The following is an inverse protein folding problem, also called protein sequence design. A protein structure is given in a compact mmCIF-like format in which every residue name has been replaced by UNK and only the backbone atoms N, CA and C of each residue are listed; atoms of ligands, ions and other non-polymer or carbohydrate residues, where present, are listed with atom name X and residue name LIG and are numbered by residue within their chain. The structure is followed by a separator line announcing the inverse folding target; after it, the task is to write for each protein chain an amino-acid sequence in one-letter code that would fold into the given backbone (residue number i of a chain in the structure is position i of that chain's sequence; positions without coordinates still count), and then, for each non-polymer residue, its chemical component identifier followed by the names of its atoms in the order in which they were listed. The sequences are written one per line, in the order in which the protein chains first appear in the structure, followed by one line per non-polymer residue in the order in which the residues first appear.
data_IF_031315298324
#
_entry.id   IF_031315298324
#
_cell.length_a   1.000
_cell.length_b   1.000
_cell.length_c   1.000
_cell.angle_alpha   90.00
_cell.angle_beta   90.00
_cell.angle_gamma   90.00
#
_symmetry.space_group_name_H-M   'P 1'
#
loop_
_entity.id
_entity.type
_entity.pdbx_description
1 polymer ?
#
# COMPACT_ATOMS: atom_id res chain seq x y z
N UNK A 1 -3.59 -43.84 57.39
CA UNK A 1 -4.71 -44.23 56.40
C UNK A 1 -5.04 -42.87 55.08
N UNK A 2 -4.32 -42.80 54.49
CA UNK A 2 -4.57 -41.79 53.27
C UNK A 2 -4.75 -42.40 52.03
N UNK A 3 -5.78 -42.04 51.02
CA UNK A 3 -6.19 -42.35 49.92
C UNK A 3 -5.27 -42.10 48.77
N UNK A 4 -4.40 -42.74 48.09
CA UNK A 4 -4.31 -42.44 46.74
C UNK A 4 -5.48 -42.13 45.77
N UNK A 5 -4.80 -40.93 45.14
CA UNK A 5 -5.59 -40.26 43.98
C UNK A 5 -4.46 -40.03 43.00
N UNK A 6 -5.16 -41.20 41.77
CA UNK A 6 -4.66 -41.27 40.21
C UNK A 6 -4.55 -40.76 39.55
N UNK A 7 -3.15 -40.56 39.65
CA UNK A 7 -2.28 -40.16 38.02
C UNK A 7 -2.64 -40.17 37.09
N UNK A 8 -3.61 -39.83 36.61
CA UNK A 8 -3.85 -40.48 34.93
C UNK A 8 -5.10 -39.75 34.10
N UNK A 9 -4.90 -38.88 33.81
CA UNK A 9 -5.48 -37.66 32.45
C UNK A 9 -5.07 -36.40 32.49
N UNK A 10 -3.59 -36.71 31.98
CA UNK A 10 -2.56 -34.84 31.50
C UNK A 10 -1.96 -35.76 31.16
N UNK A 11 -2.19 -36.06 29.39
CA UNK A 11 -1.02 -36.54 28.27
C UNK A 11 -2.08 -36.62 26.80
N UNK A 12 -2.82 -35.50 26.95
CA UNK A 12 -3.17 -35.94 25.15
C UNK A 12 -3.94 -34.28 24.87
N UNK A 13 -2.97 -33.29 25.06
CA UNK A 13 -3.47 -32.31 24.33
C UNK A 13 -2.01 -31.37 24.11
N UNK A 14 -0.77 -31.98 23.65
CA UNK A 14 0.53 -31.50 23.40
C UNK A 14 1.10 -32.29 22.12
N UNK A 15 -0.03 -32.89 21.42
CA UNK A 15 0.65 -33.13 20.21
C UNK A 15 0.04 -32.73 18.59
N UNK A 16 -0.90 -31.46 19.04
CA UNK A 16 -1.31 -31.25 17.32
C UNK A 16 -0.74 -29.88 17.14
N UNK A 17 0.86 -29.69 17.75
CA UNK A 17 0.92 -28.15 17.51
C UNK A 17 2.69 -28.52 16.86
N UNK A 18 2.94 -29.51 16.71
CA UNK A 18 4.30 -29.73 16.10
C UNK A 18 4.21 -30.25 14.63
N UNK A 19 3.10 -30.03 13.75
CA UNK A 19 3.05 -30.42 12.36
C UNK A 19 3.00 -28.78 11.67
N UNK A 20 2.14 -28.12 12.29
CA UNK A 20 2.32 -26.73 11.90
C UNK A 20 3.99 -26.11 12.23
N UNK A 21 4.96 -26.38 10.78
CA UNK A 21 5.93 -25.66 10.85
C UNK A 21 5.90 -24.16 11.13
N UNK A 22 7.05 -23.97 12.05
CA UNK A 22 7.35 -22.24 12.36
C UNK A 22 7.85 -22.11 11.11
N UNK A 23 6.56 -20.91 10.52
CA UNK A 23 6.27 -21.13 8.84
C UNK A 23 7.12 -19.72 9.14
N UNK A 24 7.53 -19.05 8.07
CA UNK A 24 8.64 -17.95 7.80
C UNK A 24 7.28 -17.47 7.77
N UNK A 25 6.93 -15.26 7.76
CA UNK A 25 5.59 -15.06 7.84
C UNK A 25 5.39 -14.39 7.10
N UNK A 26 4.10 -15.38 6.74
CA UNK A 26 2.94 -15.21 5.66
C UNK A 26 2.58 -13.73 5.49
N UNK A 27 3.07 -12.45 5.57
CA UNK A 27 2.81 -11.66 6.08
C UNK A 27 3.10 -10.43 4.07
N UNK A 28 1.88 -10.26 3.06
CA UNK A 28 1.38 -9.61 2.17
C UNK A 28 1.83 -8.47 2.73
N UNK A 29 2.77 -7.95 2.26
CA UNK A 29 3.23 -6.07 2.18
C UNK A 29 2.95 -5.34 1.21
N UNK A 30 2.84 -6.11 0.01
CA UNK A 30 2.32 -5.44 -1.51
C UNK A 30 1.21 -6.71 -2.06
N UNK A 31 0.36 -5.63 -2.68
CA UNK A 31 -0.38 -6.45 -3.87
C UNK A 31 -0.02 -5.73 -5.16
N UNK A 32 0.31 -6.08 -6.15
CA UNK A 32 0.37 -5.31 -7.40
C UNK A 32 -0.42 -6.53 -8.56
N UNK A 33 -1.45 -5.62 -9.08
CA UNK A 33 -2.52 -6.10 -9.69
C UNK A 33 -2.33 -5.51 -11.78
N UNK A 34 -2.19 -6.63 -12.47
CA UNK A 34 -2.11 -6.54 -13.61
C UNK A 34 -2.89 -5.43 -14.28
N UNK A 35 -2.78 -4.33 -15.06
CA UNK A 35 -4.41 -3.64 -15.29
C UNK A 35 -4.82 -4.30 -16.06
N UNK A 36 -4.72 -5.20 -17.12
CA UNK A 36 -6.08 -5.83 -18.11
C UNK A 36 -6.46 -7.08 -17.92
N UNK A 37 -5.05 -8.11 -17.12
CA UNK A 37 -5.78 -9.31 -17.03
C UNK A 37 -5.95 -9.72 -15.13
N UNK A 38 -7.01 -9.92 -15.22
CA UNK A 38 -7.01 -10.68 -13.41
C UNK A 38 -6.38 -11.59 -12.97
N UNK A 39 -6.00 -12.59 -13.82
CA UNK A 39 -5.36 -13.98 -13.89
C UNK A 39 -3.59 -13.34 -13.48
N UNK A 40 -3.23 -12.40 -13.63
CA UNK A 40 -1.91 -12.19 -13.02
C UNK A 40 -1.78 -10.67 -12.38
N UNK A 41 -0.79 -11.06 -11.20
CA UNK A 41 -0.91 -10.19 -10.31
C UNK A 41 0.48 -10.64 -9.59
N UNK A 42 1.05 -10.03 -9.08
CA UNK A 42 2.11 -10.02 -7.97
C UNK A 42 1.78 -9.58 -6.48
N UNK A 43 2.27 -10.61 -5.45
CA UNK A 43 2.63 -10.25 -4.30
C UNK A 43 4.06 -10.20 -3.62
N UNK A 44 4.44 -9.25 -2.73
CA UNK A 44 5.68 -9.15 -2.24
C UNK A 44 5.48 -9.54 -0.62
N UNK A 45 6.00 -10.60 0.18
CA UNK A 45 6.12 -10.99 1.50
C UNK A 45 7.53 -9.67 1.84
N UNK A 46 7.52 -9.89 3.07
CA UNK A 46 8.67 -9.29 3.83
C UNK A 46 9.99 -9.63 2.86
N UNK A 47 9.88 -10.91 2.70
CA UNK A 47 11.48 -11.88 1.88
C UNK A 47 11.55 -11.79 0.22
N UNK A 48 10.29 -11.88 -0.30
CA UNK A 48 10.43 -12.76 -1.65
C UNK A 48 9.05 -12.02 -2.43
N UNK A 49 9.15 -12.05 -3.62
CA UNK A 49 8.30 -11.50 -4.31
C UNK A 49 7.57 -13.24 -5.27
N UNK A 50 6.32 -12.97 -5.10
CA UNK A 50 5.38 -14.22 -5.78
C UNK A 50 4.46 -13.53 -7.00
N UNK A 51 4.58 -14.00 -8.18
CA UNK A 51 3.79 -13.94 -8.97
C UNK A 51 2.48 -15.09 -9.64
N UNK A 52 1.48 -14.90 -9.70
CA UNK A 52 0.36 -15.82 -10.63
C UNK A 52 0.46 -15.71 -11.65
N UNK A 53 -0.33 -16.82 -12.55
CA UNK A 53 -0.71 -16.56 -13.65
C UNK A 53 -2.48 -17.20 -13.96
N UNK A 54 -2.82 -17.48 -13.21
CA UNK A 54 -3.65 -18.19 -13.00
C UNK A 54 -4.54 -17.53 -11.70
N UNK A 55 -4.96 -16.60 -11.44
CA UNK A 55 -5.84 -15.74 -10.68
C UNK A 55 -5.41 -15.67 -9.02
N UNK A 56 -4.63 -16.39 -8.69
CA UNK A 56 -3.44 -17.04 -7.57
C UNK A 56 -3.89 -18.68 -7.24
N UNK A 57 -3.87 -19.56 -7.98
CA UNK A 57 -4.35 -21.19 -7.94
C UNK A 57 -2.88 -21.62 -7.72
N UNK A 58 -1.94 -20.87 -8.21
CA UNK A 58 -0.91 -21.20 -8.32
C UNK A 58 0.67 -20.13 -7.95
N UNK A 59 1.91 -20.12 -7.41
CA UNK A 59 2.37 -19.25 -7.59
C UNK A 59 4.05 -19.48 -7.57
N UNK A 60 4.64 -18.49 -8.24
CA UNK A 60 6.26 -18.58 -9.02
C UNK A 60 6.94 -17.66 -8.19
N UNK A 61 7.89 -18.07 -7.47
CA UNK A 61 8.91 -17.36 -6.95
C UNK A 61 9.94 -16.56 -7.82
N UNK A 62 9.59 -14.98 -7.57
CA UNK A 62 10.53 -14.16 -8.90
C UNK A 62 11.46 -13.86 -8.13
N UNK A 63 11.96 -13.65 -6.94
CA UNK A 63 13.34 -13.05 -6.07
C UNK A 63 14.56 -13.03 -6.57
N UNK A 64 14.41 -14.20 -7.62
CA UNK A 64 15.90 -14.31 -8.28
C UNK A 64 17.05 -13.18 -8.86
N UNK A 65 18.05 -13.23 -8.83
CA UNK A 65 18.55 -11.48 -8.68
C UNK A 65 18.46 -10.77 -7.47
N UNK A 66 17.84 -10.82 -6.24
CA UNK A 66 17.54 -9.10 -5.82
C UNK A 66 17.59 -9.50 -4.12
N UNK A 67 18.51 -10.57 -4.40
CA UNK A 67 19.14 -11.63 -3.23
C UNK A 67 19.07 -9.99 -1.43
N UNK A 68 18.73 -10.41 -0.72
CA UNK A 68 18.89 -9.66 0.55
C UNK A 68 17.89 -8.55 0.81
N UNK A 69 17.26 -7.98 -0.84
CA UNK A 69 16.31 -6.69 -0.81
C UNK A 69 15.17 -7.19 -0.80
N UNK A 70 14.47 -5.97 1.02
CA UNK A 70 13.25 -6.42 1.46
C UNK A 70 12.17 -5.57 0.40
N UNK A 71 11.36 -5.84 -0.33
CA UNK A 71 10.49 -5.45 -1.52
C UNK A 71 9.67 -4.53 -0.16
N UNK A 72 9.23 -3.08 -0.21
CA UNK A 72 8.15 -2.73 0.19
C UNK A 72 7.00 -2.21 -0.83
N UNK A 73 7.72 -1.80 -2.25
CA UNK A 73 6.66 -1.42 -2.74
C UNK A 73 6.68 -2.05 -4.32
N UNK A 74 5.78 -2.28 -5.10
CA UNK A 74 5.67 -2.78 -6.42
C UNK A 74 4.85 -1.81 -7.52
N UNK A 75 4.91 -1.75 -8.87
CA UNK A 75 4.32 -1.13 -9.43
C UNK A 75 4.67 -1.79 -11.12
N UNK A 76 3.16 -1.74 -11.62
CA UNK A 76 3.42 -2.69 -12.79
C UNK A 76 3.18 -1.27 -14.05
N UNK A 77 3.82 -1.46 -15.24
CA UNK A 77 3.66 -0.18 -15.95
C UNK A 77 2.27 -0.39 -16.79
N UNK A 78 1.13 0.81 -16.75
CA UNK A 78 -0.41 0.46 -17.07
C UNK A 78 -0.07 0.08 -18.44
N UNK A 79 0.90 0.55 -19.23
CA UNK A 79 0.95 0.26 -21.02
C UNK A 79 1.91 -0.32 -21.19
N UNK A 80 2.89 -0.77 -20.53
CA UNK A 80 3.60 -2.20 -20.93
C UNK A 80 3.53 -3.15 -19.50
N UNK A 81 2.95 -4.35 -19.63
CA UNK A 81 2.74 -4.83 -18.40
C UNK A 81 3.66 -5.59 -17.97
N UNK A 82 4.37 -5.65 -18.46
CA UNK A 82 6.06 -6.85 -18.71
C UNK A 82 6.90 -6.26 -17.88
N UNK A 83 7.24 -4.97 -17.78
CA UNK A 83 7.90 -4.00 -17.23
C UNK A 83 7.22 -3.44 -16.06
N UNK A 84 8.29 -4.33 -14.66
CA UNK A 84 7.30 -3.92 -13.25
C UNK A 84 8.44 -3.64 -12.73
N UNK A 85 8.04 -3.08 -11.39
CA UNK A 85 9.25 -2.45 -10.83
C UNK A 85 8.95 -2.74 -9.10
N UNK A 86 9.80 -2.80 -8.82
CA UNK A 86 9.82 -3.31 -7.61
C UNK A 86 10.86 -2.07 -6.08
N UNK A 87 10.64 -1.45 -4.99
CA UNK A 87 11.17 -0.56 -4.61
C UNK A 87 11.57 -1.52 -3.14
N UNK A 88 12.84 -1.21 -2.54
CA UNK A 88 13.20 -1.69 -1.55
C UNK A 88 13.41 -1.36 -0.89
N UNK A 89 13.86 -2.02 0.75
CA UNK A 89 14.79 -0.99 2.08
C UNK A 89 16.25 -1.21 1.29
N UNK A 90 17.11 -0.48 1.00
CA UNK A 90 18.41 -0.56 1.03
C UNK A 90 19.34 -0.57 -0.11
N UNK A 91 18.39 -1.23 -1.44
CA UNK A 91 18.95 -0.94 -2.85
C UNK A 91 18.04 -0.76 -3.51
N UNK A 92 17.62 0.31 -3.22
CA UNK A 92 16.52 1.59 -4.46
C UNK A 92 15.75 1.09 -5.23
N UNK A 93 15.51 1.11 -6.14
CA UNK A 93 14.71 0.52 -7.61
C UNK A 93 15.18 -0.69 -8.19
N UNK A 94 14.53 -1.74 -8.33
CA UNK A 94 14.52 -2.43 -9.29
C UNK A 94 13.49 -2.27 -10.26
N UNK A 95 13.99 -2.86 -11.86
CA UNK A 95 13.37 -3.37 -12.84
C UNK A 95 13.08 -4.58 -13.75
N UNK A 96 12.05 -4.85 -13.83
CA UNK A 96 12.09 -5.72 -14.80
C UNK A 96 11.39 -5.58 -15.90
N UNK A 97 11.88 -6.07 -17.22
CA UNK A 97 11.41 -6.54 -18.30
C UNK A 97 10.64 -7.13 -18.87
N UNK A 98 10.71 -8.34 -18.43
CA UNK A 98 10.26 -9.94 -18.52
C UNK A 98 8.91 -9.97 -17.77
N UNK A 99 8.23 -9.35 -16.94
CA UNK A 99 7.31 -9.50 -15.91
C UNK A 99 8.00 -10.59 -14.79
N UNK A 100 9.47 -9.75 -14.47
CA UNK A 100 9.67 -10.54 -12.81
C UNK A 100 10.58 -11.79 -13.37
N UNK A 101 10.85 -11.72 -14.69
CA UNK A 101 11.62 -12.99 -14.84
C UNK A 101 13.51 -12.57 -14.14
N UNK A 102 13.89 -11.28 -14.82
CA UNK A 102 15.64 -10.91 -14.47
C UNK A 102 15.07 -9.48 -13.58
N UNK A 103 15.36 -9.33 -12.74
CA UNK A 103 15.60 -7.68 -12.34
C UNK A 103 17.12 -7.35 -12.33
N UNK A 104 17.05 -5.64 -12.70
CA UNK A 104 18.05 -5.14 -13.04
C UNK A 104 17.95 -3.75 -12.11
N UNK A 105 19.11 -3.19 -11.13
CA UNK A 105 18.70 -2.33 -10.31
C UNK A 105 19.16 -0.93 -10.67
N UNK A 106 17.90 -0.07 -10.91
CA UNK A 106 18.32 1.14 -11.13
C UNK A 106 18.44 1.93 -10.52
N UNK A 107 20.25 2.58 -10.04
CA UNK A 107 20.48 3.75 -9.01
C UNK A 107 21.10 5.02 -10.03
N UNK A 108 21.07 5.46 -10.64
CA UNK A 108 21.31 6.08 -11.54
C UNK A 108 20.42 7.46 -11.02
N UNK A 109 20.94 8.58 -10.10
CA UNK A 109 20.46 9.38 -9.76
C UNK A 109 19.78 9.25 -8.41
N UNK A 110 20.12 8.11 -7.78
CA UNK A 110 19.86 7.56 -6.40
C UNK A 110 20.83 7.51 -5.49
N UNK A 111 22.28 7.94 -6.04
CA UNK A 111 23.36 7.17 -5.61
C UNK A 111 23.13 7.59 -3.96
N UNK A 112 22.76 9.05 -3.33
CA UNK A 112 22.55 9.13 -1.79
C UNK A 112 21.39 7.91 -0.97
N UNK A 113 20.17 7.52 -1.73
CA UNK A 113 19.22 6.52 -1.11
C UNK A 113 19.98 5.49 -0.82
N UNK A 114 21.01 4.85 -0.65
CA UNK A 114 21.13 3.74 -0.92
C UNK A 114 21.76 3.51 0.81
N UNK A 115 21.07 2.24 1.30
CA UNK A 115 21.46 1.59 2.38
C UNK A 115 20.97 1.50 3.81
N UNK A 116 20.11 3.09 3.56
CA UNK A 116 19.10 3.03 4.94
C UNK A 116 17.37 3.82 4.29
N UNK A 117 17.49 3.72 3.06
CA UNK A 117 15.97 4.58 2.30
C UNK A 117 15.38 3.25 2.01
N UNK A 118 13.95 4.00 1.95
CA UNK A 118 12.65 3.03 1.70
C UNK A 118 12.59 3.75 0.09
N UNK A 119 12.44 3.12 -0.65
CA UNK A 119 11.30 3.28 -1.48
C UNK A 119 9.63 2.65 -1.40
N UNK A 120 8.52 4.01 -1.14
CA UNK A 120 7.70 3.68 0.00
C UNK A 120 6.56 3.27 -1.24
N UNK A 121 6.37 4.24 -2.55
CA UNK A 121 5.98 3.94 -3.21
C UNK A 121 5.81 4.72 -4.66
N UNK A 122 4.79 3.76 -5.86
CA UNK A 122 5.77 4.54 -7.46
C UNK A 122 4.22 5.00 -7.65
N UNK A 123 4.09 6.04 -8.57
CA UNK A 123 3.06 6.68 -8.94
C UNK A 123 3.52 6.82 -10.76
N UNK A 124 2.80 6.42 -11.95
CA UNK A 124 2.86 6.27 -12.99
C UNK A 124 2.17 7.86 -13.24
N UNK A 125 2.58 8.52 -14.27
CA UNK A 125 1.64 9.96 -15.02
C UNK A 125 0.76 8.89 -15.70
N UNK A 126 -0.31 9.03 -15.93
CA UNK A 126 -1.33 8.83 -16.80
C UNK A 126 -1.22 8.71 -18.28
N UNK A 127 -0.43 10.07 -18.64
CA UNK A 127 -0.29 10.24 -19.73
C UNK A 127 0.70 9.89 -20.60
N UNK A 128 2.06 9.04 -20.08
CA UNK A 128 2.83 9.16 -20.57
C UNK A 128 3.89 8.36 -19.26
N UNK A 129 3.63 6.75 -19.80
CA UNK A 129 4.00 5.70 -19.02
C UNK A 129 5.91 5.88 -18.73
N UNK A 130 6.27 6.25 -19.56
CA UNK A 130 8.30 6.73 -19.35
C UNK A 130 7.84 7.60 -17.72
N UNK A 131 7.38 8.39 -17.54
CA UNK A 131 7.36 9.09 -16.42
C UNK A 131 6.65 8.51 -15.38
N UNK A 132 7.59 8.60 -14.32
CA UNK A 132 6.97 7.82 -13.17
C UNK A 132 7.66 8.73 -11.85
N UNK A 133 6.92 8.44 -11.12
CA UNK A 133 7.70 9.29 -9.29
C UNK A 133 7.71 8.02 -8.66
N UNK A 134 9.00 8.43 -7.25
CA UNK A 134 8.48 7.76 -6.43
C UNK A 134 9.16 8.23 -5.48
N UNK A 135 8.11 7.54 -4.22
CA UNK A 135 8.13 8.89 -2.63
C UNK A 135 9.30 7.54 -1.88
N UNK A 136 9.75 8.19 -1.43
CA UNK A 136 10.89 7.33 -0.51
C UNK A 136 11.20 7.79 0.24
N UNK A 137 12.26 7.27 1.50
CA UNK A 137 12.48 8.17 3.00
C UNK A 137 13.72 9.33 2.87
N UNK A 138 13.75 9.82 1.77
CA UNK A 138 14.71 10.61 1.34
C UNK A 138 14.13 11.71 0.64
N UNK A 139 12.80 11.26 0.17
CA UNK A 139 12.06 12.55 -0.63
C UNK A 139 11.38 12.19 -1.93
N UNK A 140 11.19 12.70 -3.02
CA UNK A 140 10.63 12.43 -3.90
C UNK A 140 11.27 12.62 -5.14
N UNK A 141 11.60 11.40 -6.18
CA UNK A 141 12.30 11.12 -7.15
C UNK A 141 11.21 10.97 -8.43
N UNK A 142 11.62 11.98 -9.83
CA UNK A 142 11.10 11.53 -10.76
C UNK A 142 11.95 11.02 -12.12
N UNK A 143 11.69 9.69 -12.63
CA UNK A 143 12.27 9.40 -13.90
C UNK A 143 11.44 9.48 -14.96
N UNK A 144 12.18 10.30 -16.02
CA UNK A 144 11.25 10.62 -17.36
C UNK A 144 11.72 9.57 -18.52
N UNK A 145 12.45 8.45 -18.24
CA UNK A 145 13.12 7.33 -18.78
C UNK A 145 12.83 5.91 -18.55
N UNK A 146 10.99 5.93 -17.61
CA UNK A 146 11.20 4.44 -17.32
C UNK A 146 11.78 3.69 -16.04
N UNK A 147 12.14 4.89 -15.24
CA UNK A 147 13.05 4.42 -14.12
C UNK A 147 14.41 4.24 -14.71
N UNK A 148 14.93 4.23 -15.71
CA UNK A 148 16.52 4.47 -15.73
C UNK A 148 17.42 5.16 -15.24
N UNK A 149 16.70 6.43 -14.72
CA UNK A 149 17.63 7.86 -14.35
C UNK A 149 16.48 8.23 -13.54
N UNK A 150 16.92 9.08 -11.97
CA UNK A 150 16.08 9.76 -11.60
C UNK A 150 16.57 10.62 -11.27
N UNK A 151 15.54 11.79 -10.78
CA UNK A 151 16.06 13.09 -10.40
C UNK A 151 14.78 13.81 -9.20
N UNK A 152 15.59 13.90 -7.66
CA UNK A 152 14.83 14.84 -6.60
C UNK A 152 13.93 16.17 -7.19
N UNK A 153 12.82 15.45 -6.76
CA UNK A 153 12.09 16.70 -6.72
C UNK A 153 11.29 17.08 -5.31
N UNK A 154 12.25 18.38 -4.39
CA UNK A 154 12.03 18.41 -3.53
C UNK A 154 11.55 19.94 -3.27
N UNK A 155 11.76 21.14 -4.43
CA UNK A 155 11.64 22.63 -4.29
C UNK A 155 10.39 22.60 -3.74
N UNK A 156 10.40 23.58 -2.37
CA UNK A 156 9.50 23.97 -1.42
C UNK A 156 9.04 22.77 -0.50
N UNK A 157 9.74 21.90 -0.75
CA UNK A 157 9.44 21.02 1.14
C UNK A 157 10.60 20.89 1.73
N UNK A 158 10.58 22.11 3.25
CA UNK A 158 11.28 21.80 4.00
C UNK A 158 11.17 21.03 5.01
N UNK A 159 12.29 20.74 6.05
CA UNK A 159 12.03 19.92 7.08
C UNK A 159 11.21 18.98 7.36
N UNK A 160 11.32 18.01 6.03
CA UNK A 160 10.71 16.49 6.31
C UNK A 160 11.67 15.52 6.29
N UNK A 161 11.42 14.30 7.00
CA UNK A 161 11.59 13.45 7.33
C UNK A 161 11.72 12.19 6.30
N UNK A 162 10.40 11.84 5.69
CA UNK A 162 9.97 11.22 4.68
C UNK A 162 8.58 11.93 3.93
N UNK A 163 8.95 11.12 2.93
CA UNK A 163 7.89 11.21 2.01
C UNK A 163 7.12 9.64 1.72
N UNK A 164 5.99 9.12 2.02
CA UNK A 164 5.24 7.69 2.73
C UNK A 164 4.46 7.71 1.16
N UNK A 165 3.93 8.53 0.87
CA UNK A 165 2.44 8.29 -0.25
C UNK A 165 2.89 9.33 -0.85
N UNK A 166 2.39 9.13 -2.68
CA UNK A 166 2.17 10.12 -3.93
C UNK A 166 0.99 9.82 -4.58
N UNK A 167 -0.04 10.83 -4.49
CA UNK A 167 -1.48 10.79 -5.72
C UNK A 167 -1.16 11.71 -6.77
N UNK A 168 -1.77 10.98 -8.18
CA UNK A 168 -1.82 12.34 -9.09
C UNK A 168 -3.44 12.51 -9.54
N UNK A 169 -3.73 14.22 -9.54
CA UNK A 169 -4.80 13.43 -10.29
C UNK A 169 -5.11 13.25 -11.92
N UNK A 170 -5.81 12.59 -11.71
CA UNK A 170 -5.92 11.69 -12.82
C UNK A 170 -6.58 12.27 -13.65
N UNK A 171 -6.60 13.37 -14.16
CA UNK A 171 -7.33 13.99 -15.44
C UNK A 171 -6.41 15.30 -15.38
N UNK A 172 -5.58 15.74 -14.58
CA UNK A 172 -4.84 17.05 -14.55
C UNK A 172 -3.67 16.23 -13.80
N UNK A 173 -2.72 15.93 -14.70
CA UNK A 173 -1.52 14.89 -14.17
C UNK A 173 0.28 15.93 -13.47
N UNK A 174 -0.36 17.45 -14.03
CA UNK A 174 0.50 18.40 -13.52
C UNK A 174 0.03 18.47 -11.89
N UNK A 175 -1.03 18.52 -11.51
CA UNK A 175 -1.59 18.31 -10.27
C UNK A 175 -1.07 17.24 -9.23
N UNK A 176 -0.41 17.12 -8.06
CA UNK A 176 0.00 15.80 -7.12
C UNK A 176 -0.13 16.12 -6.19
N UNK A 177 -0.23 15.16 -5.37
CA UNK A 177 -0.07 15.58 -3.43
C UNK A 177 0.94 14.57 -2.87
N UNK A 178 1.50 15.01 -1.68
CA UNK A 178 2.33 14.03 -1.20
C UNK A 178 2.08 13.79 0.04
N UNK A 179 1.71 13.09 0.62
CA UNK A 179 1.66 12.59 2.33
C UNK A 179 2.97 12.61 2.41
N UNK A 180 3.62 13.12 3.90
CA UNK A 180 4.71 13.28 4.23
C UNK A 180 4.90 12.83 6.03
N UNK A 181 5.99 12.86 6.76
CA UNK A 181 5.91 13.20 7.82
C UNK A 181 4.84 14.47 8.44
N UNK A 182 5.63 15.28 7.75
CA UNK A 182 5.24 17.07 8.25
C UNK A 182 3.53 17.17 7.57
N UNK A 183 2.76 16.29 7.20
CA UNK A 183 1.54 16.22 6.36
C UNK A 183 1.64 16.45 4.90
N UNK A 184 0.51 17.23 4.18
CA UNK A 184 0.28 16.77 2.55
C UNK A 184 1.07 18.47 2.58
N UNK A 185 1.50 17.88 0.71
CA UNK A 185 2.28 19.52 0.30
C UNK A 185 1.36 18.95 -1.37
N UNK A 186 1.29 20.20 -2.26
CA UNK A 186 1.10 19.91 -3.01
C UNK A 186 1.66 20.43 -4.30
N UNK A 187 1.63 20.06 -5.25
CA UNK A 187 2.46 20.59 -6.47
C UNK A 187 1.30 20.95 -7.59
N UNK A 188 1.25 22.17 -8.52
CA UNK A 188 0.66 22.06 -9.89
C UNK A 188 1.56 21.94 -10.91
N UNK A 189 2.62 22.08 -10.74
CA UNK A 189 3.87 21.84 -11.76
C UNK A 189 4.31 20.43 -12.05
N UNK A 190 4.17 19.56 -12.31
CA UNK A 190 4.73 18.28 -11.82
C UNK A 190 5.70 18.01 -10.99
N UNK A 191 5.39 18.37 -9.99
CA UNK A 191 6.63 18.25 -8.66
C UNK A 191 8.05 19.05 -8.98
N UNK A 192 8.04 20.10 -9.95
CA UNK A 192 9.18 21.15 -9.80
C UNK A 192 8.67 22.13 -8.48
N UNK A 193 7.86 22.35 -8.12
CA UNK A 193 7.43 22.97 -6.71
C UNK A 193 6.48 22.73 -5.96
N UNK A 194 6.44 22.23 -4.57
CA UNK A 194 5.24 22.15 -3.74
C UNK A 194 4.94 23.04 -2.97
N UNK A 195 4.16 23.22 -1.84
CA UNK A 195 2.91 23.71 -1.37
C UNK A 195 2.79 22.91 -0.34
N UNK A 196 2.83 23.92 1.16
CA UNK A 196 2.30 22.94 2.28
C UNK A 196 0.90 23.30 2.19
N UNK A 197 -0.17 22.23 2.55
CA UNK A 197 -1.62 22.53 2.32
C UNK A 197 -1.97 21.37 3.30
N UNK A 198 -1.60 22.00 4.49
CA UNK A 198 -2.19 21.33 6.01
C UNK A 198 -3.14 22.56 6.68
N UNK A 199 -4.47 22.83 5.65
CA UNK A 199 -5.47 23.94 6.06
C UNK A 199 -6.08 22.63 7.11
N UNK A 200 -6.44 22.86 8.39
CA UNK A 200 -7.57 22.03 9.02
C UNK A 200 -7.15 20.64 9.32
N UNK A 201 -6.23 20.45 8.08
CA UNK A 201 -5.67 18.79 8.61
C UNK A 201 -4.90 18.51 10.29
N UNK A 202 -4.85 19.22 11.10
CA UNK A 202 -5.02 19.37 12.47
C UNK A 202 -5.79 20.20 13.32
N UNK A 203 -6.26 20.10 14.42
CA UNK A 203 -7.23 20.75 15.34
C UNK A 203 -5.89 21.37 15.99
N UNK A 204 -6.87 22.78 15.85
CA UNK A 204 -5.75 23.65 16.38
C UNK A 204 -5.35 23.69 17.84
N UNK A 205 -5.80 22.39 18.65
CA UNK A 205 -5.53 22.02 20.20
C UNK A 205 -4.81 21.00 20.10
N UNK A 206 -3.83 20.67 18.82
CA UNK A 206 -3.02 19.64 18.81
C UNK A 206 -2.04 20.03 18.06
N UNK A 207 -1.62 21.37 17.78
CA UNK A 207 -0.73 21.77 16.76
C UNK A 207 0.45 21.50 17.51
N UNK A 208 0.84 21.13 18.60
CA UNK A 208 2.51 21.00 19.43
C UNK A 208 2.36 19.63 19.25
N UNK A 209 1.96 18.82 18.67
CA UNK A 209 2.53 17.26 18.12
C UNK A 209 2.98 16.83 16.75
N UNK A 210 4.26 17.38 16.25
CA UNK A 210 4.94 16.97 14.77
C UNK A 210 3.96 15.71 14.62
N UNK A 211 4.12 14.74 15.26
CA UNK A 211 3.81 13.38 14.99
C UNK A 211 2.48 13.20 14.45
N UNK A 212 1.31 13.84 14.82
CA UNK A 212 -0.18 14.10 14.32
C UNK A 212 0.03 14.80 13.42
N UNK A 213 0.74 14.77 12.00
CA UNK A 213 0.94 15.19 10.80
C UNK A 213 1.55 13.87 9.65
N UNK A 214 1.86 13.05 10.37
CA UNK A 214 2.29 11.80 9.68
C UNK A 214 0.97 11.07 8.27
N UNK A 215 1.29 11.64 7.06
CA UNK A 215 0.03 10.58 6.63
C UNK A 215 1.20 9.62 6.08
N UNK A 216 -0.62 8.42 5.87
CA UNK A 216 0.25 6.85 5.99
C UNK A 216 -0.54 7.06 4.30
N UNK A 217 -1.72 7.53 3.53
CA UNK A 217 -2.08 6.87 2.65
C UNK A 217 -2.43 8.35 2.04
N UNK A 218 -2.55 8.95 1.02
CA UNK A 218 -3.21 10.16 -0.04
C UNK A 218 -4.03 9.56 -0.93
N UNK A 219 -5.14 9.64 -1.17
CA UNK A 219 -5.74 9.42 -2.54
C UNK A 219 -6.75 10.76 -3.28
N UNK A 220 -6.58 10.71 -4.38
CA UNK A 220 -7.57 11.59 -4.88
C UNK A 220 -8.83 10.90 -5.71
N UNK A 221 -9.74 11.53 -5.75
CA UNK A 221 -11.24 10.85 -6.16
C UNK A 221 -10.71 10.86 -7.35
N UNK A 222 -11.18 9.63 -8.40
CA UNK A 222 -11.57 9.43 -9.54
C UNK A 222 -12.11 9.93 -10.62
N UNK A 223 -13.14 10.34 -9.58
CA UNK A 223 -14.86 10.76 -10.58
C UNK A 223 -14.72 12.53 -9.87
N UNK A 224 -14.06 12.89 -9.10
CA UNK A 224 -14.04 14.20 -8.37
C UNK A 224 -12.97 14.67 -8.09
N UNK A 225 -12.09 15.05 -9.18
CA UNK A 225 -10.73 15.48 -8.54
C UNK A 225 -10.08 16.65 -7.61
N UNK A 226 -10.84 17.29 -6.84
CA UNK A 226 -10.96 18.22 -6.40
C UNK A 226 -11.13 17.68 -4.71
N UNK A 227 -11.67 16.15 -4.90
CA UNK A 227 -11.95 15.77 -3.42
C UNK A 227 -10.52 15.12 -3.48
N UNK A 228 -9.96 15.11 -2.08
CA UNK A 228 -8.75 14.32 -2.00
C UNK A 228 -8.72 14.20 -0.27
N UNK A 229 -8.55 12.90 -0.21
CA UNK A 229 -8.87 11.93 1.14
C UNK A 229 -7.36 11.97 1.45
N UNK A 230 -6.76 12.03 2.91
CA UNK A 230 -5.72 11.83 3.82
C UNK A 230 -6.01 11.04 4.87
N UNK A 231 -5.45 9.81 4.93
CA UNK A 231 -4.96 9.42 6.24
C UNK A 231 -4.20 9.61 7.21
N UNK A 232 -4.17 10.12 8.08
CA UNK A 232 -3.20 10.33 9.47
C UNK A 232 -2.87 9.56 10.09
N UNK A 233 -2.11 9.75 10.92
CA UNK A 233 -1.87 9.21 12.87
C UNK A 233 -3.26 9.59 13.61
N UNK A 234 -3.78 10.62 12.65
CA UNK A 234 -4.88 11.15 13.41
C UNK A 234 -6.29 11.00 13.34
N UNK A 235 -6.51 9.99 12.33
CA UNK A 235 -7.70 9.58 11.05
C UNK A 235 -7.92 10.01 10.03
N UNK A 236 -8.65 10.01 9.53
CA UNK A 236 -9.06 9.92 7.97
C UNK A 236 -9.68 11.60 7.81
N UNK A 237 -9.25 12.12 6.63
CA UNK A 237 -9.18 13.47 6.49
C UNK A 237 -9.67 13.74 4.83
N UNK A 238 -10.88 14.50 4.85
CA UNK A 238 -11.17 15.27 3.03
C UNK A 238 -11.22 16.42 3.13
N UNK A 239 -10.82 16.77 1.87
CA UNK A 239 -10.62 18.13 1.19
C UNK A 239 -11.32 18.19 -0.08
N UNK A 240 -12.70 18.79 -0.59
CA UNK A 240 -13.57 19.14 -1.27
C UNK A 240 -13.11 20.29 -2.40
N UNK A 241 -11.96 20.95 -1.84
CA UNK A 241 -11.33 21.95 -2.38
C UNK A 241 -10.06 22.10 -3.15
N UNK A 242 -9.50 20.50 -3.30
CA UNK A 242 -8.69 20.46 -4.14
C UNK A 242 -7.19 20.51 -3.09
N UNK A 243 -7.23 20.20 -1.21
CA UNK A 243 -6.49 20.14 -0.21
C UNK A 243 -6.16 21.71 -0.31
N UNK A 244 -6.82 22.72 -0.52
CA UNK A 244 -7.00 23.88 0.19
C UNK A 244 -7.35 24.17 1.73
N UNK A 245 -8.66 23.53 1.85
CA UNK A 245 -8.95 22.97 3.48
C UNK A 245 -9.13 21.28 3.48
N UNK A 246 -9.23 20.78 4.61
CA UNK A 246 -9.42 19.17 5.26
C UNK A 246 -10.72 19.65 6.39
N UNK A 247 -11.36 18.97 6.67
CA UNK A 247 -12.28 18.12 7.29
C UNK A 247 -12.06 16.89 7.45
N UNK A 248 -11.88 16.22 9.24
CA UNK A 248 -11.77 14.70 9.61
C UNK A 248 -13.19 14.19 9.32
N UNK A 249 -13.25 13.09 8.76
CA UNK A 249 -14.20 12.44 8.48
C UNK A 249 -14.70 11.03 9.05
N UNK A 250 -13.78 11.20 9.85
CA UNK A 250 -14.05 8.88 10.31
C UNK A 250 -14.11 9.54 11.75
N UNK A 251 -15.10 9.82 12.32
CA UNK A 251 -15.46 9.69 13.86
C UNK A 251 -15.89 8.39 13.77
N UNK A 252 -16.71 7.53 13.62
CA UNK A 252 -16.58 6.38 13.77
C UNK A 252 -15.56 5.09 13.28
N UNK A 253 -14.52 5.29 12.86
CA UNK A 253 -13.21 3.94 12.68
C UNK A 253 -12.96 4.33 14.07
N UNK A 254 -12.40 3.73 14.66
CA UNK A 254 -11.21 3.57 15.60
C UNK A 254 -10.06 3.98 15.34
N UNK A 255 -9.68 5.06 16.41
CA UNK A 255 -8.14 6.27 16.60
C UNK A 255 -7.14 5.00 15.93
N UNK A 256 -6.67 4.33 15.08
CA UNK A 256 -5.64 4.04 14.51
C UNK A 256 -4.99 3.91 13.08
N UNK A 257 -3.93 3.68 13.02
CA UNK A 257 -3.33 3.44 11.96
C UNK A 257 -3.59 3.17 10.62
N UNK A 258 -4.22 3.50 9.47
CA UNK A 258 -4.62 2.96 8.16
C UNK A 258 -3.23 2.69 7.02
N UNK A 259 -3.37 1.60 6.83
CA UNK A 259 -2.41 1.00 6.24
C UNK A 259 -2.47 0.88 5.00
N UNK A 260 -3.84 1.11 4.44
CA UNK A 260 -4.33 1.33 2.66
C UNK A 260 -5.49 1.90 3.01
N UNK A 261 -5.60 2.65 1.46
CA UNK A 261 -7.11 2.88 1.62
C UNK A 261 -7.19 2.78 -0.08
N UNK A 262 -8.64 2.52 -0.56
CA UNK A 262 -9.22 2.39 -2.02
C UNK A 262 -10.23 3.21 -2.29
N UNK A 263 -10.52 3.85 -3.12
CA UNK A 263 -11.24 4.77 -3.08
C UNK A 263 -12.21 4.25 -4.68
N UNK A 264 -13.33 4.11 -4.18
CA UNK A 264 -13.99 2.95 -5.65
C UNK A 264 -14.27 3.32 -6.75
N UNK A 265 -13.49 2.34 -7.89
CA UNK A 265 -13.28 3.06 -9.42
C UNK A 265 -14.83 3.08 -10.08
N UNK A 266 -15.64 2.24 -9.15
CA UNK A 266 -17.21 2.57 -10.23
C UNK A 266 -18.14 2.89 -9.43
N UNK A 267 -18.05 3.39 -8.18
CA UNK A 267 -19.27 3.87 -7.27
C UNK A 267 -18.28 5.46 -6.78
N UNK A 268 -19.09 6.42 -7.28
CA UNK A 268 -18.49 7.62 -6.54
C UNK A 268 -19.47 7.40 -4.83
N UNK A 269 -17.99 8.21 -3.98
CA UNK A 269 -18.25 8.52 -2.59
C UNK A 269 -18.32 6.85 -1.65
N UNK A 270 -17.73 5.59 -2.54
CA UNK A 270 -17.47 4.01 -1.92
C UNK A 270 -15.77 4.55 -1.56
N UNK A 271 -16.01 4.40 0.11
CA UNK A 271 -14.01 3.94 0.18
C UNK A 271 -13.99 2.84 0.72
N UNK A 272 -12.85 2.08 0.68
CA UNK A 272 -12.18 1.04 1.19
C UNK A 272 -11.14 1.48 2.52
N UNK A 273 -11.21 1.16 3.49
CA UNK A 273 -9.61 1.25 4.37
C UNK A 273 -9.11 0.09 4.91
N UNK A 274 -7.80 -0.41 5.14
CA UNK A 274 -7.28 -1.46 5.45
C UNK A 274 -6.89 -1.00 7.30
N UNK A 275 -6.46 -1.72 8.33
CA UNK A 275 -5.55 -1.54 9.25
C UNK A 275 -5.39 -2.51 10.32
N UNK A 276 -4.85 -2.28 11.18
CA UNK A 276 -4.67 -3.33 12.21
C UNK A 276 -5.79 -3.75 12.85
N UNK A 277 -7.12 -3.59 12.86
CA UNK A 277 -8.35 -3.96 13.60
C UNK A 277 -8.83 -4.38 12.41
N UNK A 278 -8.96 -4.53 10.93
CA UNK A 278 -9.38 -4.66 9.70
C UNK A 278 -9.89 -3.83 9.14
N UNK A 279 -10.79 -4.30 8.34
CA UNK A 279 -11.49 -3.58 6.79
C UNK A 279 -12.92 -3.19 7.32
N UNK A 280 -12.84 -1.72 6.97
CA UNK A 280 -13.98 -1.14 7.07
C UNK A 280 -14.07 -0.67 5.52
N UNK A 281 -15.17 -0.34 5.22
CA UNK A 281 -15.95 0.61 4.24
C UNK A 281 -17.03 2.01 4.45
N UNK A 282 -16.66 2.79 3.41
CA UNK A 282 -17.63 4.20 3.44
C UNK A 282 -19.07 3.69 2.55
N UNK A 283 -19.90 4.20 2.50
CA UNK A 283 -21.03 4.35 1.03
C UNK A 283 -21.39 5.83 1.15
N UNK A 284 -20.82 6.94 1.92
CA UNK A 284 -21.28 7.96 2.14
C UNK A 284 -20.25 9.17 2.07
N UNK A 285 -19.12 9.06 1.34
CA UNK A 285 -17.61 9.82 1.40
C UNK A 285 -17.24 10.04 2.57
N UNK A 286 -17.21 8.46 3.34
CA UNK A 286 -16.39 8.82 4.58
C UNK A 286 -17.19 9.17 5.92
N UNK A 287 -18.55 9.63 6.30
CA UNK A 287 -19.01 9.94 6.84
C UNK A 287 -19.84 8.80 7.66
N UNK A 288 -19.87 7.73 7.56
CA UNK A 288 -20.27 6.62 7.83
C UNK A 288 -19.31 5.44 8.00
N UNK A 289 -18.80 4.91 8.96
CA UNK A 289 -18.05 3.50 8.32
C UNK A 289 -18.40 1.87 8.90
N UNK A 290 -18.41 0.87 8.32
CA UNK A 290 -19.22 -0.03 8.65
C UNK A 290 -17.69 -1.50 8.61
N UNK A 291 -18.13 -2.44 9.31
CA UNK A 291 -16.77 -3.43 9.39
C UNK A 291 -17.12 -4.16 8.15
N UNK A 292 -16.04 -4.66 7.36
CA UNK A 292 -16.35 -5.63 6.50
C UNK A 292 -15.34 -7.03 6.72
N UNK A 293 -14.71 -7.27 7.98
CA UNK A 293 -14.67 -8.29 8.49
C UNK A 293 -14.85 -9.80 8.07
N UNK A 294 -15.53 -10.43 7.40
CA UNK A 294 -16.46 -11.54 7.46
C UNK A 294 -15.52 -12.00 6.64
N UNK A 295 -15.23 -13.44 7.13
CA UNK A 295 -14.04 -14.60 6.28
C UNK A 295 -12.72 -14.10 6.78
N UNK A 296 -12.43 -13.14 7.10
CA UNK A 296 -10.68 -12.46 7.61
C UNK A 296 -10.37 -13.59 8.93
N UNK A 297 -9.22 -14.40 9.02
CA UNK A 297 -9.00 -14.64 9.92
C UNK A 297 -7.71 -13.91 10.56
N UNK A 298 -7.33 -13.12 10.21
CA UNK A 298 -6.81 -12.23 10.71
C UNK A 298 -7.19 -10.65 10.32
N UNK A 299 -7.37 -9.25 11.55
CA UNK A 299 -7.64 -8.35 11.15
C UNK A 299 -6.36 -7.23 11.10
N UNK A 300 -5.37 -7.95 10.88
CA UNK A 300 -4.06 -7.02 10.71
C UNK A 300 -3.91 -7.14 9.26
N UNK A 301 -4.60 -6.27 8.60
CA UNK A 301 -4.35 -5.45 7.22
C UNK A 301 -3.57 -4.82 7.04
N UNK A 302 -2.36 -5.16 5.98
CA UNK A 302 -1.06 -4.42 5.37
C UNK A 302 -1.48 -3.80 4.52
N UNK A 303 -2.45 -4.74 3.43
CA UNK A 303 -2.50 -4.84 2.07
C UNK A 303 -3.63 -4.53 1.39
N UNK A 304 -4.00 -3.89 0.42
CA UNK A 304 -5.44 -3.42 -0.09
C UNK A 304 -5.64 -3.42 -1.71
N UNK A 305 -6.20 -4.02 -2.53
CA UNK A 305 -5.74 -3.51 -3.92
C UNK A 305 -7.35 -3.79 -4.19
N UNK A 306 -7.97 -3.16 -5.36
CA UNK A 306 -9.13 -3.27 -6.06
C UNK A 306 -8.44 -3.78 -7.38
N UNK A 307 -9.37 -4.66 -7.77
CA UNK A 307 -8.93 -5.09 -9.38
C UNK A 307 -9.37 -4.31 -10.25
N UNK A 308 -8.68 -3.69 -11.67
CA UNK A 308 -8.84 -2.70 -12.03
C UNK A 308 -10.00 -3.24 -13.48
N UNK A 309 -10.13 -4.67 -13.54
CA UNK A 309 -10.69 -5.06 -14.60
C UNK A 309 -12.35 -5.55 -13.85
N UNK A 310 -12.64 -6.20 -12.64
CA UNK A 310 -13.46 -6.22 -12.18
C UNK A 310 -13.74 -5.12 -10.40
N UNK A 311 -14.84 -3.95 -10.48
CA UNK A 311 -14.87 -3.72 -9.40
C UNK A 311 -15.20 -4.20 -7.97
N UNK A 312 -16.08 -5.27 -8.25
CA UNK A 312 -16.03 -5.96 -6.88
C UNK A 312 -15.10 -7.21 -6.52
N UNK A 313 -14.40 -7.21 -7.12
CA UNK A 313 -12.99 -7.64 -6.84
C UNK A 313 -12.26 -7.34 -5.77
N UNK A 314 -12.11 -7.73 -4.80
CA UNK A 314 -10.77 -6.92 -3.95
C UNK A 314 -9.63 -7.69 -3.28
N UNK A 315 -8.33 -7.88 -3.06
CA UNK A 315 -7.43 -8.34 -2.50
C UNK A 315 -6.62 -8.08 -1.53
N UNK A 316 -6.86 -8.54 -0.17
CA UNK A 316 -6.33 -7.97 0.92
C UNK A 316 -4.88 -9.15 1.65
N UNK A 317 -3.93 -8.27 1.76
CA UNK A 317 -2.57 -8.95 2.19
C UNK A 317 -2.62 -8.68 4.13
N UNK A 318 -2.64 -9.89 4.61
CA UNK A 318 -2.19 -9.81 6.06
C UNK A 318 -1.27 -10.19 6.99
N UNK A 319 -1.16 -9.80 7.92
CA UNK A 319 0.25 -10.21 8.82
C UNK A 319 -0.01 -11.50 9.42
N UNK A 320 0.48 -12.40 8.53
CA UNK A 320 0.60 -13.78 9.28
C UNK A 320 -0.52 -14.72 8.92
N UNK A 321 -1.87 -14.25 7.66
CA UNK A 321 -2.47 -15.38 7.81
C UNK A 321 -2.98 -15.11 6.08
N UNK A 322 -1.57 -14.64 5.31
CA UNK A 322 -2.05 -14.98 3.91
C UNK A 322 -2.36 -13.47 3.29
N UNK A 323 -2.68 -13.97 1.98
CA UNK A 323 -3.70 -13.19 0.77
C UNK A 323 -5.55 -13.49 0.87
N UNK A 324 -6.27 -12.68 1.40
CA UNK A 324 -7.59 -13.44 0.73
C UNK A 324 -8.29 -12.54 -0.46
N UNK A 325 -8.90 -12.77 -0.95
CA UNK A 325 -9.85 -12.25 -2.39
C UNK A 325 -11.43 -12.01 -1.59
N UNK A 326 -11.92 -11.04 -1.94
CA UNK A 326 -13.13 -10.40 -1.79
C UNK A 326 -13.91 -10.90 -3.62
N UNK A 327 -14.95 -10.86 -3.63
CA UNK A 327 -15.85 -10.96 -5.68
C UNK A 327 -17.19 -9.97 -5.07
N UNK A 328 -17.56 -9.79 -4.06
CA UNK A 328 -18.69 -9.52 -3.70
C UNK A 328 -18.84 -7.96 -3.26
N UNK A 329 -17.42 -7.16 -3.26
CA UNK A 329 -17.10 -5.57 -2.85
C UNK A 329 -17.06 -5.66 -0.77
N UNK A 330 -16.44 -6.54 -0.78
CA UNK A 330 -16.02 -6.70 0.89
C UNK A 330 -16.64 -7.42 1.94
N UNK A 331 -17.90 -7.76 1.20
CA UNK A 331 -18.91 -7.98 1.95
C UNK A 331 -18.41 -9.58 2.57
N UNK A 332 -17.60 -10.82 1.79
CA UNK A 332 -17.17 -11.62 2.66
C UNK A 332 -15.85 -11.81 1.44
N UNK A 333 -15.03 -12.05 2.71
CA UNK A 333 -13.04 -12.59 2.35
C UNK A 333 -13.44 -14.18 2.23
N UNK A 334 -12.60 -14.76 0.89
CA UNK A 334 -12.20 -16.11 1.01
C UNK A 334 -10.56 -15.95 1.36
N UNK A 335 -9.82 -16.95 1.91
CA UNK A 335 -8.63 -17.25 1.84
C UNK A 335 -8.23 -18.00 0.53
N UNK A 336 -6.98 -17.20 0.05
CA UNK A 336 -6.12 -18.04 -1.04
C UNK A 336 -4.92 -18.79 -1.19
N UNK A 337 -4.75 -19.96 -2.13
CA UNK A 337 -3.58 -20.50 -1.94
C UNK A 337 -2.49 -19.94 -1.32
N UNK A 338 -2.41 -20.29 -0.43
CA UNK A 338 -0.73 -20.32 0.15
C UNK A 338 0.25 -19.67 -0.96
N UNK A 339 1.01 -18.86 -0.85
CA UNK A 339 2.23 -18.01 -1.86
C UNK A 339 3.29 -18.99 -1.82
N UNK A 340 3.69 -19.60 -0.51
CA UNK A 340 4.41 -20.57 -0.67
C UNK A 340 4.25 -21.79 -1.36
N UNK A 341 4.88 -22.40 -1.94
CA UNK A 341 4.95 -23.60 -2.89
C UNK A 341 5.32 -24.37 -1.29
N UNK A 342 4.62 -25.08 -0.68
CA UNK A 342 5.21 -26.37 -0.20
C UNK A 342 6.44 -27.46 -0.95
N UNK A 343 7.56 -26.66 -1.04
CA UNK A 343 8.77 -28.00 -1.75
C UNK A 343 8.62 -29.13 -0.92
#
# INVERSE_FOLDING_TARGET
MLPRVSLLSIALLSLTCLLAGCGRSDAIVVIALHPTNPNIFYVATTDYIYKTRDGGETWENLSKGMTHSRVISMAIDPVYPATVYAGTKGDAVFKSYDGGQRWVSQRAGLEGVVMTSVVNQFVFDPLDSNRLFGATTLGIFESQNGGETWQKRMDGIKEVLMVVTLALDPTRPTIMYAGTSGGVYKTLNRAVRWEKVNNGLIPADQLQSSRALGVTVIQVDPHLPDHVYAATLNGVYKSTDGAQSWRRIAQSLPDQMISAMVLDRAKPGVIYVASREGMHKSEDGGMTWNPINKGLASLNVRSLAQSPTDPKTFYVGTNGSGLYRSRDGGDRWEPMPPVHSRS
#
